data_IF_218305803595
#
_entry.id   IF_218305803595
#
_cell.length_a   1.000
_cell.length_b   1.000
_cell.length_c   1.000
_cell.angle_alpha   90.00
_cell.angle_beta   90.00
_cell.angle_gamma   90.00
#
_symmetry.space_group_name_H-M   'P 1'
#
loop_
_entity.id
_entity.type
_entity.pdbx_description
1 polymer ?
#
# COMPACT_ATOMS: atom_id res chain seq x y z
N UNK A 1 0.16 -4.78 -26.04
CA UNK A 1 0.23 -5.07 -24.88
C UNK A 1 -1.14 -5.23 -24.10
N UNK A 2 -2.12 -6.42 -23.95
CA UNK A 2 -3.06 -6.29 -23.23
C UNK A 2 -2.39 -6.15 -22.16
N UNK A 3 -3.62 -5.17 -21.49
CA UNK A 3 -4.07 -3.99 -20.40
C UNK A 3 -4.24 -5.58 -19.49
N UNK A 4 -2.94 -5.00 -18.29
CA UNK A 4 -3.30 -6.06 -17.15
C UNK A 4 -4.18 -6.20 -16.31
N UNK A 5 -5.04 -6.83 -15.68
CA UNK A 5 -6.39 -7.18 -15.27
C UNK A 5 -6.50 -6.15 -14.19
N UNK A 6 -7.74 -5.43 -14.26
CA UNK A 6 -7.80 -3.99 -13.04
C UNK A 6 -7.91 -4.41 -11.55
N UNK A 7 -7.03 -4.24 -10.69
CA UNK A 7 -6.92 -4.31 -9.34
C UNK A 7 -7.59 -3.45 -8.42
N UNK A 8 -7.80 -2.38 -9.04
CA UNK A 8 -8.28 -0.61 -8.37
C UNK A 8 -9.20 -0.27 -9.17
N UNK A 9 -10.61 0.01 -9.24
CA UNK A 9 -11.39 0.76 -9.89
C UNK A 9 -12.56 1.52 -9.19
N UNK A 10 -12.60 2.85 -9.24
CA UNK A 10 -13.08 3.86 -8.20
C UNK A 10 -13.81 4.79 -9.47
N UNK A 11 -15.27 4.84 -9.70
CA UNK A 11 -16.43 5.71 -10.21
C UNK A 11 -16.89 6.68 -9.11
N UNK A 12 -16.84 8.07 -9.53
CA UNK A 12 -17.67 9.03 -9.08
C UNK A 12 -17.55 8.56 -7.51
N UNK A 13 -16.40 8.52 -7.17
CA UNK A 13 -16.59 8.19 -5.61
C UNK A 13 -16.23 9.53 -4.42
N UNK A 14 -16.49 9.57 -3.92
CA UNK A 14 -16.73 10.92 -2.86
C UNK A 14 -16.31 9.94 -1.20
N UNK A 15 -15.03 10.54 -1.01
CA UNK A 15 -14.38 10.08 0.53
C UNK A 15 -14.82 10.90 1.27
N UNK A 16 -15.13 10.82 2.89
CA UNK A 16 -15.67 11.32 4.08
C UNK A 16 -14.54 11.17 5.01
N UNK A 17 -14.18 12.11 5.94
CA UNK A 17 -13.74 11.63 7.47
C UNK A 17 -14.79 11.18 8.16
N UNK A 18 -14.42 9.91 8.47
CA UNK A 18 -15.22 9.00 9.65
C UNK A 18 -14.74 8.83 10.93
N UNK A 19 -15.45 9.15 11.86
CA UNK A 19 -15.24 8.93 13.25
C UNK A 19 -15.57 7.21 13.27
N UNK A 20 -14.87 6.62 13.26
CA UNK A 20 -14.90 4.81 13.14
C UNK A 20 -16.55 4.33 13.50
N UNK A 21 -17.39 5.06 14.47
CA UNK A 21 -18.64 4.22 14.45
C UNK A 21 -19.88 5.10 13.85
N UNK A 22 -19.59 6.07 12.82
CA UNK A 22 -21.00 6.76 12.53
C UNK A 22 -21.30 6.19 10.61
N UNK A 23 -22.15 5.91 10.59
CA UNK A 23 -23.43 5.39 9.70
C UNK A 23 -23.97 7.13 9.23
N UNK A 24 -23.36 8.30 9.94
CA UNK A 24 -24.44 9.42 10.02
C UNK A 24 -23.18 10.63 9.39
N UNK A 25 -21.98 10.27 8.79
CA UNK A 25 -21.51 11.35 8.31
C UNK A 25 -21.61 11.84 6.55
N UNK A 26 -22.00 12.79 6.25
CA UNK A 26 -22.24 13.80 5.19
C UNK A 26 -22.56 14.65 5.43
N UNK A 27 -21.40 15.48 6.14
CA UNK A 27 -21.69 17.00 6.16
C UNK A 27 -20.79 17.56 5.06
N UNK A 28 -20.36 18.82 4.35
CA UNK A 28 -20.03 19.39 3.46
C UNK A 28 -18.92 19.24 4.14
N UNK A 29 -18.59 19.29 5.19
CA UNK A 29 -17.20 20.03 6.49
C UNK A 29 -16.52 18.53 6.68
N UNK A 30 -16.81 17.43 6.67
CA UNK A 30 -15.97 16.17 6.35
C UNK A 30 -15.77 15.65 5.16
N UNK A 31 -16.05 16.65 4.13
CA UNK A 31 -15.41 15.57 2.50
C UNK A 31 -14.58 16.02 2.43
N UNK A 32 -13.18 15.41 2.31
CA UNK A 32 -11.99 15.12 1.78
C UNK A 32 -11.47 14.93 0.48
N UNK A 33 -12.15 13.96 -0.38
CA UNK A 33 -11.91 13.93 -1.14
C UNK A 33 -13.28 13.96 -2.77
N UNK A 34 -13.45 14.32 -3.61
CA UNK A 34 -14.89 14.55 -4.07
C UNK A 34 -14.23 13.95 -5.96
N UNK A 35 -15.31 13.44 -6.57
CA UNK A 35 -15.20 12.91 -7.90
C UNK A 35 -13.76 12.28 -8.62
N UNK A 36 -13.32 11.00 -7.64
CA UNK A 36 -12.29 9.99 -7.44
C UNK A 36 -12.84 9.50 -8.71
N UNK A 37 -11.66 9.15 -9.69
CA UNK A 37 -11.93 8.16 -10.92
C UNK A 37 -10.69 8.03 -10.97
N UNK A 38 -10.63 6.41 -10.77
CA UNK A 38 -9.42 5.46 -10.39
C UNK A 38 -9.45 4.45 -11.00
N UNK A 39 -8.30 3.88 -11.94
CA UNK A 39 -8.35 2.65 -12.22
C UNK A 39 -6.56 2.26 -12.21
N UNK A 40 -6.01 1.17 -11.70
CA UNK A 40 -5.20 0.92 -11.31
C UNK A 40 -5.36 -0.92 -11.62
N UNK A 41 -3.89 -1.48 -12.70
CA UNK A 41 -4.17 -2.80 -13.33
C UNK A 41 -2.67 -3.42 -12.50
N UNK A 42 -2.89 -4.75 -12.63
CA UNK A 42 -1.52 -5.25 -12.06
C UNK A 42 -0.44 -4.66 -12.79
N UNK A 43 0.75 -5.13 -12.12
CA UNK A 43 2.26 -4.85 -12.88
C UNK A 43 1.96 -2.99 -12.61
N UNK A 44 1.39 -2.18 -11.75
CA UNK A 44 1.21 -0.99 -12.60
C UNK A 44 1.85 -0.05 -11.44
N UNK A 45 2.74 0.73 -11.30
CA UNK A 45 2.76 1.48 -10.39
C UNK A 45 2.32 3.28 -10.31
N UNK A 46 1.79 3.37 -9.02
CA UNK A 46 1.13 4.53 -8.97
C UNK A 46 1.42 5.52 -8.28
N UNK A 47 2.09 6.81 -8.57
CA UNK A 47 2.47 7.89 -7.56
C UNK A 47 1.00 8.54 -6.60
N UNK A 48 0.79 8.75 -5.21
CA UNK A 48 0.22 9.70 -4.70
C UNK A 48 1.03 10.98 -4.47
N UNK A 49 0.65 12.09 -4.72
CA UNK A 49 1.40 13.27 -4.38
C UNK A 49 0.74 14.50 -3.98
N UNK A 50 1.37 15.52 -3.30
CA UNK A 50 0.48 16.39 -2.79
C UNK A 50 0.60 16.51 -1.22
N UNK A 51 0.02 17.41 -0.78
CA UNK A 51 0.76 18.59 0.46
C UNK A 51 0.04 17.29 1.48
N UNK A 52 0.44 17.83 2.66
CA UNK A 52 0.04 16.84 4.35
C UNK A 52 -1.38 17.20 3.96
N UNK A 53 -2.91 16.21 4.46
CA UNK A 53 -3.59 16.06 4.62
C UNK A 53 -4.83 16.25 3.20
N UNK A 54 -4.10 16.35 2.04
CA UNK A 54 -5.04 16.56 0.91
C UNK A 54 -5.52 15.38 0.78
N UNK A 55 -5.52 14.44 1.72
CA UNK A 55 -6.44 13.55 1.23
C UNK A 55 -5.78 11.40 1.26
N UNK A 56 -4.05 11.96 0.49
CA UNK A 56 -3.92 10.45 0.15
C UNK A 56 -3.81 9.36 1.11
N UNK A 57 -3.55 9.95 2.66
CA UNK A 57 -3.59 8.41 3.21
C UNK A 57 -4.94 7.93 3.21
N UNK A 58 -6.10 8.79 3.58
CA UNK A 58 -7.47 8.54 3.51
C UNK A 58 -8.12 7.59 2.42
N UNK A 59 -7.64 8.06 1.06
CA UNK A 59 -7.61 7.22 0.23
C UNK A 59 -7.26 5.51 0.09
N UNK A 60 -6.10 5.94 0.90
CA UNK A 60 -5.63 4.53 1.15
C UNK A 60 -5.91 3.38 1.74
N UNK A 61 -6.78 4.75 2.77
CA UNK A 61 -7.30 3.53 3.96
C UNK A 61 -8.84 2.90 3.55
N UNK A 62 -9.43 4.14 2.56
CA UNK A 62 -10.59 3.59 2.09
C UNK A 62 -10.64 2.04 1.03
N UNK A 63 -9.17 1.56 0.47
CA UNK A 63 -8.74 0.95 -0.53
C UNK A 63 -8.80 -0.04 0.31
N UNK A 64 -8.18 -0.36 1.68
CA UNK A 64 -8.71 -1.36 2.37
C UNK A 64 -9.53 -1.37 3.28
N UNK A 65 -10.61 -0.87 3.21
CA UNK A 65 -11.64 -0.66 3.92
C UNK A 65 -11.62 0.06 5.47
N UNK A 66 -10.60 0.68 5.81
CA UNK A 66 -10.22 1.20 7.20
C UNK A 66 -11.34 2.27 7.20
N UNK A 67 -11.49 3.20 5.99
CA UNK A 67 -12.29 4.59 5.78
C UNK A 67 -13.92 3.71 4.98
N UNK A 68 -14.64 4.01 5.37
CA UNK A 68 -15.80 3.24 4.65
C UNK A 68 -16.23 3.92 3.20
N UNK A 69 -16.54 3.59 2.72
CA UNK A 69 -16.57 3.95 1.02
C UNK A 69 -18.09 4.48 0.92
N UNK A 70 -18.62 5.61 1.57
CA UNK A 70 -20.24 6.03 1.04
C UNK A 70 -20.90 6.53 -0.13
N UNK A 71 -20.14 6.79 -0.87
CA UNK A 71 -21.09 7.46 -1.98
C UNK A 71 -19.48 6.79 -3.39
N UNK A 72 -19.89 7.07 -4.76
CA UNK A 72 -20.14 6.09 -5.65
C UNK A 72 -19.41 4.70 -5.84
N UNK A 73 -18.69 4.10 -7.02
CA UNK A 73 -18.50 2.95 -6.88
C UNK A 73 -17.06 2.58 -6.87
N UNK A 74 -16.80 1.57 -5.80
CA UNK A 74 -15.20 1.26 -5.72
C UNK A 74 -15.31 -0.25 -5.68
N UNK A 75 -14.25 -0.91 -6.31
CA UNK A 75 -13.94 -2.32 -6.47
C UNK A 75 -12.31 -2.42 -6.21
N UNK A 76 -11.89 -3.40 -5.19
CA UNK A 76 -10.46 -3.59 -5.16
C UNK A 76 -10.57 -5.40 -5.05
N UNK A 77 -8.75 -5.57 -4.94
CA UNK A 77 -9.22 -6.72 -5.12
C UNK A 77 -10.45 -8.05 -6.19
N UNK A 78 -11.50 -7.56 -6.85
CA UNK A 78 -11.98 -7.80 -6.84
C UNK A 78 -13.32 -8.10 -6.09
N UNK A 79 -13.41 -7.57 -4.85
CA UNK A 79 -14.14 -7.03 -3.73
C UNK A 79 -15.42 -5.87 -4.06
N UNK A 80 -15.85 -5.55 -3.54
CA UNK A 80 -17.17 -4.08 -3.56
C UNK A 80 -16.66 -3.58 -2.52
N UNK A 81 -16.45 -2.36 -2.46
CA UNK A 81 -16.07 -1.75 -1.66
C UNK A 81 -17.40 -1.19 -0.58
N UNK A 82 -18.36 -0.70 -1.70
CA UNK A 82 -19.53 -0.02 -1.04
C UNK A 82 -20.45 -1.40 -0.23
N UNK A 83 -19.93 -2.31 -1.05
CA UNK A 83 -21.19 -3.46 -0.17
C UNK A 83 -20.30 -4.33 0.94
N UNK A 84 -19.23 -4.38 1.01
CA UNK A 84 -18.29 -4.73 2.19
C UNK A 84 -18.71 -4.65 3.67
N UNK A 85 -19.14 -5.70 4.08
CA UNK A 85 -19.58 -6.48 5.51
C UNK A 85 -18.48 -6.62 6.66
N UNK A 86 -18.36 -5.94 7.99
CA UNK A 86 -17.06 -6.34 8.60
C UNK A 86 -16.38 -7.59 8.49
N UNK A 87 -17.18 -8.92 8.36
CA UNK A 87 -16.85 -9.91 7.89
C UNK A 87 -15.48 -10.49 6.69
N UNK A 88 -15.64 -8.96 5.87
CA UNK A 88 -15.81 -9.56 4.37
C UNK A 88 -13.92 -8.99 4.70
N UNK A 89 -13.98 -7.63 5.49
CA UNK A 89 -12.44 -6.77 5.40
C UNK A 89 -11.60 -7.93 5.96
N UNK A 90 -11.32 -8.50 6.20
CA UNK A 90 -9.75 -9.76 6.59
C UNK A 90 -9.95 -10.23 5.19
N UNK A 91 -10.65 -10.93 4.26
CA UNK A 91 -10.96 -11.69 2.99
C UNK A 91 -10.06 -10.34 1.93
N UNK A 92 -10.81 -8.77 1.90
CA UNK A 92 -10.06 -7.79 1.49
C UNK A 92 -8.83 -8.23 1.65
N UNK A 93 -8.30 -7.29 3.23
CA UNK A 93 -6.88 -7.48 3.45
C UNK A 93 -5.91 -8.36 3.75
N UNK A 94 -6.31 -9.74 3.28
CA UNK A 94 -5.49 -10.93 2.53
C UNK A 94 -4.97 -10.71 1.43
N UNK A 95 -6.25 -10.33 0.58
CA UNK A 95 -5.58 -9.97 -0.77
C UNK A 95 -4.49 -8.45 -1.46
N UNK A 96 -4.06 -7.73 -0.36
CA UNK A 96 -3.45 -6.82 -0.68
C UNK A 96 -2.05 -6.81 0.53
N UNK A 97 -1.31 -5.93 -0.14
CA UNK A 97 -0.28 -5.69 1.24
C UNK A 97 -0.02 -4.46 1.35
N UNK A 98 -0.08 -4.16 2.55
CA UNK A 98 0.02 -2.68 3.35
C UNK A 98 0.95 -2.35 4.33
N UNK A 99 1.90 -1.71 3.64
CA UNK A 99 3.29 -1.03 4.18
C UNK A 99 2.77 0.67 4.83
N UNK A 100 2.72 0.63 6.16
CA UNK A 100 2.36 1.39 6.87
C UNK A 100 4.11 2.85 7.37
N UNK A 101 3.48 3.57 7.36
CA UNK A 101 4.13 4.76 7.44
C UNK A 101 5.55 4.77 9.27
N UNK A 102 4.40 3.94 9.77
CA UNK A 102 5.24 3.11 11.72
C UNK A 102 5.35 1.75 10.52
N UNK A 103 6.63 1.34 11.21
CA UNK A 103 6.62 0.03 10.96
C UNK A 103 5.82 -1.14 11.45
N UNK A 104 5.36 -0.90 12.72
CA UNK A 104 4.05 -1.57 12.81
C UNK A 104 4.50 -3.22 13.03
N UNK A 105 6.16 -3.37 13.31
CA UNK A 105 6.56 -4.88 13.55
C UNK A 105 6.27 -5.38 15.29
N UNK A 106 5.87 -6.17 15.19
CA UNK A 106 5.60 -6.92 16.46
C UNK A 106 7.15 -7.24 17.52
N UNK A 107 7.44 -6.39 18.04
CA UNK A 107 8.57 -6.05 18.54
C UNK A 107 9.27 -7.45 19.33
N UNK A 108 8.09 -8.16 20.33
CA UNK A 108 8.56 -9.54 21.02
C UNK A 108 8.35 -10.70 19.84
N UNK A 109 8.56 -10.25 18.24
CA UNK A 109 9.30 -11.53 17.84
C UNK A 109 9.82 -11.24 17.05
N UNK A 110 11.14 -12.46 16.44
CA UNK A 110 11.46 -12.20 15.84
C UNK A 110 11.42 -11.87 14.51
N UNK A 111 12.40 -11.66 13.53
CA UNK A 111 12.01 -10.99 11.65
C UNK A 111 10.99 -12.71 11.31
N UNK A 112 11.68 -14.02 12.02
CA UNK A 112 10.87 -15.21 10.94
C UNK A 112 9.14 -15.25 11.62
N UNK A 113 9.11 -14.79 12.76
CA UNK A 113 7.70 -14.58 13.14
C UNK A 113 7.23 -13.94 12.77
N UNK A 114 7.62 -12.51 12.84
CA UNK A 114 6.71 -11.21 12.03
C UNK A 114 6.08 -11.84 10.88
N UNK A 115 6.72 -12.44 9.99
CA UNK A 115 6.63 -13.10 8.73
C UNK A 115 5.18 -14.15 9.39
N UNK A 116 5.64 -15.09 10.10
CA UNK A 116 5.09 -16.47 10.44
C UNK A 116 3.87 -17.00 11.17
N UNK A 117 3.37 -15.51 11.84
CA UNK A 117 2.03 -15.03 12.96
C UNK A 117 0.78 -14.44 11.62
N UNK A 118 1.33 -14.35 10.86
CA UNK A 118 0.78 -13.69 9.68
C UNK A 118 -0.05 -14.72 8.85
N UNK A 119 1.02 -15.71 8.55
CA UNK A 119 0.41 -16.77 8.03
C UNK A 119 -0.58 -17.42 8.43
N UNK A 120 -0.10 -17.71 9.77
CA UNK A 120 -1.04 -18.75 10.77
C UNK A 120 -2.47 -17.88 10.71
N UNK A 121 -2.24 -16.46 10.75
CA UNK A 121 -3.57 -15.72 11.10
C UNK A 121 -4.28 -15.61 9.86
N UNK A 122 -3.56 -15.65 8.95
CA UNK A 122 -4.42 -15.64 7.62
C UNK A 122 -5.15 -16.93 6.86
N UNK A 123 -4.42 -18.14 7.66
CA UNK A 123 -5.34 -19.32 7.13
C UNK A 123 -4.25 -20.67 6.90
N UNK A 124 -2.84 -20.13 6.57
CA UNK A 124 -2.02 -20.78 6.30
C UNK A 124 -1.37 -22.57 7.27
N UNK A 125 -1.62 -23.57 6.58
CA UNK A 125 -1.96 -24.48 7.35
C UNK A 125 -0.78 -25.65 7.44
N UNK A 126 0.09 -25.90 6.49
CA UNK A 126 1.50 -26.75 5.95
C UNK A 126 2.44 -26.07 6.68
N UNK A 127 3.12 -26.33 8.18
CA UNK A 127 4.12 -25.33 8.41
C UNK A 127 5.49 -25.62 7.48
N UNK A 128 5.86 -26.32 6.55
CA UNK A 128 6.99 -26.86 5.60
C UNK A 128 6.21 -25.63 4.07
N UNK A 129 5.05 -25.46 4.05
CA UNK A 129 4.93 -24.35 3.23
C UNK A 129 5.09 -23.21 3.24
N UNK A 130 4.65 -22.52 4.51
CA UNK A 130 5.11 -21.43 5.64
C UNK A 130 6.36 -20.92 5.20
N UNK A 131 7.42 -22.30 5.79
CA UNK A 131 8.80 -22.09 5.92
C UNK A 131 9.31 -21.21 4.34
N UNK A 132 9.10 -22.26 3.54
CA UNK A 132 9.48 -21.89 2.57
C UNK A 132 9.07 -20.08 1.59
N UNK A 133 8.14 -20.29 1.99
CA UNK A 133 7.26 -19.07 1.67
C UNK A 133 7.80 -17.87 2.09
N UNK A 134 8.46 -17.91 3.44
CA UNK A 134 9.31 -16.96 4.19
C UNK A 134 10.50 -17.04 3.41
N UNK A 135 11.53 -17.49 3.76
CA UNK A 135 12.21 -17.81 2.88
C UNK A 135 12.80 -17.31 1.23
N UNK A 136 11.39 -17.73 0.46
CA UNK A 136 11.49 -16.99 -0.51
C UNK A 136 11.27 -15.50 -0.61
N UNK A 137 10.14 -14.79 0.40
CA UNK A 137 10.54 -13.68 1.04
C UNK A 137 10.75 -12.66 1.80
N UNK A 138 11.78 -13.48 1.86
CA UNK A 138 12.80 -12.86 2.87
C UNK A 138 14.51 -12.58 2.02
N UNK A 139 14.80 -13.27 0.77
CA UNK A 139 15.46 -13.47 -0.21
C UNK A 139 15.08 -12.59 -1.44
N UNK A 140 13.80 -12.19 -1.35
CA UNK A 140 13.37 -10.90 -2.45
C UNK A 140 13.60 -9.91 -1.99
N UNK A 141 13.80 -9.70 -0.36
CA UNK A 141 13.83 -8.40 0.24
C UNK A 141 15.46 -8.02 0.73
N UNK A 142 15.94 -9.12 0.54
CA UNK A 142 17.55 -9.06 0.92
C UNK A 142 17.74 -9.29 2.55
N UNK A 143 16.57 -10.62 3.04
CA UNK A 143 16.95 -10.34 4.88
C UNK A 143 17.59 -12.29 4.46
N UNK A 144 17.77 -12.49 3.70
CA UNK A 144 17.97 -14.22 4.31
C UNK A 144 18.98 -14.42 5.57
N UNK A 145 19.52 -13.92 5.68
CA UNK A 145 20.55 -14.28 6.83
C UNK A 145 20.22 -13.53 8.10
N UNK A 146 18.76 -12.69 8.27
CA UNK A 146 18.46 -12.60 9.42
C UNK A 146 17.31 -12.75 9.82
N UNK A 147 16.70 -13.63 9.14
CA UNK A 147 15.33 -14.61 10.04
C UNK A 147 15.35 -14.49 11.82
N UNK A 148 16.63 -14.81 12.33
CA UNK A 148 16.50 -14.99 13.80
C UNK A 148 16.83 -13.53 14.41
N UNK A 149 17.07 -12.63 13.67
CA UNK A 149 16.81 -10.92 14.54
C UNK A 149 15.27 -10.35 14.96
N UNK A 150 16.19 -9.89 15.76
CA UNK A 150 14.95 -8.93 16.56
C UNK A 150 14.56 -7.75 15.36
N UNK A 151 13.76 -7.02 15.43
CA UNK A 151 13.23 -5.61 14.59
C UNK A 151 13.96 -5.05 15.15
N UNK A 152 14.79 -4.51 16.38
CA UNK A 152 15.52 -3.50 17.29
C UNK A 152 16.85 -3.54 16.81
N UNK A 153 16.99 -5.15 16.71
CA UNK A 153 18.39 -5.70 15.82
C UNK A 153 19.29 -4.80 14.67
N UNK A 154 17.75 -4.40 13.89
CA UNK A 154 17.12 -4.48 12.17
C UNK A 154 18.16 -2.68 12.36
N UNK A 155 18.48 -1.89 11.14
CA UNK A 155 18.46 -1.01 10.79
C UNK A 155 17.56 -0.56 10.20
N UNK A 156 17.03 0.87 10.28
CA UNK A 156 15.76 1.31 9.35
C UNK A 156 15.37 1.16 8.43
N UNK A 157 16.43 0.72 7.16
CA UNK A 157 16.06 0.00 6.19
C UNK A 157 15.97 -1.32 6.34
N UNK A 158 16.36 -2.08 6.63
CA UNK A 158 15.85 -4.24 7.08
C UNK A 158 14.70 -3.87 7.61
N UNK A 159 14.27 -3.07 8.73
CA UNK A 159 13.05 -2.76 9.34
C UNK A 159 12.35 -2.57 8.02
N UNK A 160 12.24 -1.98 7.36
CA UNK A 160 11.43 -1.33 6.22
C UNK A 160 11.09 -2.34 5.12
N UNK A 161 12.01 -3.41 5.08
CA UNK A 161 12.15 -4.20 4.39
C UNK A 161 11.60 -5.65 4.87
N UNK A 162 11.14 -5.36 6.09
CA UNK A 162 10.66 -6.60 7.04
C UNK A 162 8.81 -6.31 6.42
N UNK A 163 9.10 -5.25 6.97
CA UNK A 163 7.51 -4.88 6.77
C UNK A 163 7.08 -5.04 5.59
N UNK A 164 7.90 -4.61 4.18
CA UNK A 164 7.48 -5.10 2.76
C UNK A 164 7.45 -6.75 3.09
N UNK A 165 8.20 -7.36 3.23
CA UNK A 165 8.35 -9.12 3.48
C UNK A 165 7.02 -9.32 3.94
N UNK A 166 6.62 -8.70 5.02
CA UNK A 166 5.45 -8.84 5.54
C UNK A 166 4.04 -8.25 4.87
N UNK A 167 4.51 -7.48 4.12
CA UNK A 167 3.23 -6.90 2.64
C UNK A 167 2.96 -7.83 1.84
N UNK A 168 4.11 -8.90 1.64
CA UNK A 168 4.34 -9.73 0.74
C UNK A 168 3.89 -11.32 0.61
N UNK A 169 3.99 -11.71 2.00
CA UNK A 169 3.81 -12.88 2.26
C UNK A 169 2.46 -13.61 1.89
N UNK A 170 1.50 -12.75 1.72
CA UNK A 170 0.37 -13.35 0.68
C UNK A 170 0.57 -13.99 -0.73
N UNK A 171 1.26 -13.02 -1.60
CA UNK A 171 1.65 -13.18 -3.02
C UNK A 171 0.24 -11.65 -2.84
N UNK A 172 0.51 -10.86 -2.57
CA UNK A 172 -0.78 -9.96 -3.14
C UNK A 172 -0.73 -9.38 -4.49
N UNK A 173 -2.05 -9.13 -5.27
CA UNK A 173 -2.00 -8.68 -6.69
C UNK A 173 -1.46 -6.37 -6.16
N UNK A 174 -1.93 -6.57 -5.03
CA UNK A 174 -1.92 -4.87 -4.68
C UNK A 174 -1.28 -4.51 -3.55
N UNK A 175 -0.18 -3.58 -3.50
CA UNK A 175 0.77 -3.06 -2.96
C UNK A 175 0.03 -1.90 -2.46
N UNK A 176 -0.41 -1.62 -1.25
CA UNK A 176 -0.47 0.16 -1.05
C UNK A 176 0.57 0.43 0.06
N UNK A 177 1.36 1.71 0.25
CA UNK A 177 2.62 1.95 0.99
C UNK A 177 2.33 3.55 1.23
N UNK A 178 2.28 3.82 2.32
CA UNK A 178 1.86 5.16 2.78
C UNK A 178 3.44 5.89 3.43
N UNK A 179 4.36 6.27 2.72
CA UNK A 179 5.05 7.37 3.00
C UNK A 179 6.40 6.36 2.73
N UNK A 180 6.78 5.02 2.60
CA UNK A 180 7.39 4.31 3.09
C UNK A 180 8.72 4.60 2.47
N UNK A 181 9.04 5.58 2.31
CA UNK A 181 10.78 5.77 2.43
C UNK A 181 10.92 7.26 3.66
N UNK A 182 10.10 7.94 3.56
CA UNK A 182 9.93 8.97 4.28
C UNK A 182 11.44 9.64 5.48
N UNK A 183 11.29 8.33 5.63
CA UNK A 183 12.65 8.24 7.38
C UNK A 183 13.36 7.07 6.78
N UNK A 184 14.08 6.77 5.67
CA UNK A 184 15.14 6.68 5.03
C UNK A 184 15.80 7.54 4.22
N UNK A 185 17.46 7.27 4.94
CA UNK A 185 18.12 7.96 3.75
C UNK A 185 18.97 7.62 2.41
N UNK A 186 19.03 8.49 1.62
CA UNK A 186 18.59 8.37 -0.34
C UNK A 186 19.03 7.16 -0.49
N UNK A 187 20.50 6.76 -0.21
CA UNK A 187 20.47 5.03 -0.45
C UNK A 187 19.85 3.58 -0.28
N UNK A 188 19.59 4.17 0.51
CA UNK A 188 18.67 2.78 1.43
C UNK A 188 17.41 3.09 0.77
N UNK A 189 16.59 4.69 0.67
CA UNK A 189 15.04 4.46 -0.40
C UNK A 189 15.50 4.16 -1.29
N UNK A 190 16.54 4.69 -2.51
CA UNK A 190 16.96 4.13 -3.80
C UNK A 190 16.82 2.11 -3.66
N UNK A 191 17.18 1.92 -2.90
CA UNK A 191 16.97 0.33 -2.34
C UNK A 191 15.75 -0.27 -2.51
N UNK A 192 14.74 0.70 -1.68
CA UNK A 192 13.46 0.36 -1.52
C UNK A 192 12.53 0.47 -2.40
N UNK A 193 12.53 1.78 -3.55
CA UNK A 193 12.29 2.11 -5.00
C UNK A 193 12.16 0.90 -6.02
N UNK A 194 13.62 -0.03 -5.89
CA UNK A 194 14.48 -0.85 -6.84
C UNK A 194 13.56 -2.27 -6.67
N UNK A 195 13.26 -2.62 -5.31
CA UNK A 195 12.34 -3.44 -4.87
C UNK A 195 11.19 -3.12 -4.84
N UNK A 196 10.39 -2.19 -5.30
CA UNK A 196 8.90 -2.00 -5.35
C UNK A 196 9.01 -1.94 -6.93
N UNK A 197 9.89 -2.16 -7.87
CA UNK A 197 9.89 -1.73 -9.27
C UNK A 197 9.89 -3.40 -9.55
N UNK A 198 11.03 -4.38 -8.83
CA UNK A 198 11.36 -5.58 -8.80
C UNK A 198 9.60 -6.36 -9.02
N UNK A 199 9.39 -6.14 -7.64
CA UNK A 199 7.37 -6.28 -7.30
C UNK A 199 6.33 -5.95 -8.33
N UNK A 200 6.40 -4.87 -8.96
CA UNK A 200 5.66 -4.39 -10.20
C UNK A 200 5.96 -5.75 -11.57
N UNK A 201 7.20 -5.49 -11.62
CA UNK A 201 7.52 -6.83 -12.69
C UNK A 201 6.81 -8.19 -12.57
N UNK A 202 6.52 -8.29 -11.24
CA UNK A 202 6.18 -9.56 -10.84
C UNK A 202 4.81 -9.61 -10.67
N UNK A 203 3.89 -8.72 -11.64
CA UNK A 203 2.62 -8.65 -11.24
C UNK A 203 1.74 -8.02 -10.39
N UNK A 204 2.32 -7.69 -8.95
CA UNK A 204 2.03 -6.85 -8.39
C UNK A 204 1.61 -5.37 -8.86
N UNK A 205 0.39 -4.67 -8.06
CA UNK A 205 0.29 -3.38 -8.55
C UNK A 205 0.60 -2.94 -7.06
N UNK A 206 1.58 -1.68 -7.54
CA UNK A 206 2.33 -0.47 -6.24
C UNK A 206 1.38 0.38 -6.30
N UNK A 207 0.90 0.72 -5.43
CA UNK A 207 0.41 2.62 -5.23
C UNK A 207 0.74 2.96 -3.58
N UNK A 208 1.60 4.22 -4.16
CA UNK A 208 2.60 4.56 -3.25
C UNK A 208 2.43 5.85 -2.92
N UNK A 209 2.32 6.29 -1.21
CA UNK A 209 2.01 7.83 -1.18
C UNK A 209 3.88 8.17 -0.70
N UNK A 210 3.94 9.54 -1.45
CA UNK A 210 5.54 10.11 -1.48
C UNK A 210 5.29 11.58 -1.57
N UNK A 211 6.17 12.26 -0.83
CA UNK A 211 6.62 14.01 -1.17
C UNK A 211 7.79 13.98 -1.86
N UNK A 212 8.29 12.67 -2.19
CA UNK A 212 9.88 12.98 -2.57
C UNK A 212 9.78 12.95 -4.18
N UNK A 213 10.06 14.29 -4.73
CA UNK A 213 9.95 14.29 -5.74
C UNK A 213 11.27 14.02 -6.74
N UNK A 214 12.20 13.54 -5.89
CA UNK A 214 13.81 13.42 -6.53
C UNK A 214 13.46 11.30 -6.86
N UNK A 215 12.72 11.17 -6.01
CA UNK A 215 12.38 9.77 -6.12
C UNK A 215 11.68 9.45 -7.54
N UNK A 216 10.77 10.27 -7.69
CA UNK A 216 9.68 9.97 -8.49
C UNK A 216 9.99 10.35 -9.66
N UNK A 217 11.21 11.28 -10.08
CA UNK A 217 12.00 11.51 -11.38
C UNK A 217 13.17 10.77 -11.39
N UNK A 218 13.76 10.02 -10.54
CA UNK A 218 14.30 8.59 -10.65
C UNK A 218 13.77 7.70 -11.38
N UNK A 219 12.33 7.06 -10.90
CA UNK A 219 11.68 6.20 -10.82
C UNK A 219 10.39 6.54 -11.60
N UNK A 220 10.16 7.07 -12.85
CA UNK A 220 9.23 7.65 -13.33
C UNK A 220 8.43 6.89 -13.53
N UNK A 221 6.55 6.90 -12.95
CA UNK A 221 5.39 5.94 -13.41
C UNK A 221 4.07 7.07 -13.28
N UNK A 222 3.33 6.67 -13.18
CA UNK A 222 2.29 7.09 -13.68
C UNK A 222 1.38 8.22 -12.28
N UNK A 223 1.78 9.61 -11.99
CA UNK A 223 1.66 10.24 -10.94
C UNK A 223 0.06 11.05 -10.84
N UNK A 224 -0.61 10.94 -9.34
CA UNK A 224 -1.55 11.75 -8.97
C UNK A 224 -1.50 12.61 -8.52
N UNK A 225 -1.98 13.98 -8.53
CA UNK A 225 -1.58 15.12 -7.34
C UNK A 225 -2.98 14.97 -6.98
N UNK A 226 -3.35 15.23 -5.61
CA UNK A 226 -3.86 15.50 -4.34
C UNK A 226 -3.91 16.96 -4.24
N UNK A 227 -4.84 17.79 -4.74
CA UNK A 227 -4.80 19.00 -4.59
C UNK A 227 -6.59 19.76 -4.23
N UNK A 228 -7.14 20.61 -3.27
CA UNK A 228 -8.16 21.14 -3.28
C UNK A 228 -9.37 19.82 -3.42
N UNK A 229 -9.76 18.90 -2.38
CA UNK A 229 -10.12 17.54 -2.50
C UNK A 229 -10.37 16.81 -3.87
N UNK A 230 -9.65 17.29 -4.57
CA UNK A 230 -9.55 16.18 -5.91
C UNK A 230 -8.36 15.72 -6.17
N UNK A 231 -8.24 14.78 -7.10
CA UNK A 231 -7.19 13.99 -7.95
C UNK A 231 -6.87 14.54 -9.56
N UNK A 232 -5.96 14.63 -9.70
CA UNK A 232 -5.39 15.49 -10.96
C UNK A 232 -4.44 14.16 -11.62
N UNK A 233 -4.05 13.58 -12.73
CA UNK A 233 -3.05 13.01 -13.24
C UNK A 233 -2.54 14.37 -13.92
N UNK A 234 -0.64 14.28 -13.13
CA UNK A 234 -0.13 15.07 -13.47
C UNK A 234 1.48 14.28 -14.47
N UNK A 235 1.86 15.37 -15.20
CA UNK A 235 3.36 14.37 -15.53
C UNK A 235 4.26 15.66 -15.08
N UNK A 236 5.31 14.48 -14.68
CA UNK A 236 5.89 15.20 -13.84
C UNK A 236 7.16 15.89 -14.43
N UNK A 237 7.32 16.20 -15.55
CA UNK A 237 8.25 16.78 -16.05
C UNK A 237 7.76 18.03 -16.22
N UNK A 238 6.51 18.59 -16.24
CA UNK A 238 5.52 19.99 -16.21
C UNK A 238 5.50 20.75 -14.83
N UNK A 239 5.51 19.88 -13.69
CA UNK A 239 4.91 19.94 -12.26
C UNK A 239 5.97 21.14 -11.30
N UNK A 240 7.20 20.88 -12.04
CA UNK A 240 8.13 21.77 -11.13
C UNK A 240 8.77 22.78 -11.62
N UNK A 241 7.90 23.42 -12.68
CA UNK A 241 8.60 24.76 -13.45
C UNK A 241 7.33 26.06 -12.97
N UNK A 242 6.76 25.91 -11.69
CA UNK A 242 6.10 26.91 -11.24
C UNK A 242 6.63 27.40 -10.22
#
# INVERSE_FOLDING_TARGET
MEKGRVVVELRDVAIYHTDGDSKRAKSADELVLSDVNLSVSEGEMVYFIGRVGSGKSTLLKTLYAEVQLLEGEGRVAGMNLRRIGRSDIPYLRRRMGIVFQDYQLLDDRNVFYNLYDVMKATGWKKDSDMRRRIDEVLSLVGLDTKAYKMPHELSGGERQRLVIARALINSPRLLLADEPTGNLDPVTADGIMRLFREITTKGCAVIMSTHNTALIEQYPARTLLFSKGKITEVDITDSFSQ
#
